data_IF_924455733532
#
_entry.id   IF_924455733532
#
_cell.length_a   1.000
_cell.length_b   1.000
_cell.length_c   1.000
_cell.angle_alpha   90.00
_cell.angle_beta   90.00
_cell.angle_gamma   90.00
#
_symmetry.space_group_name_H-M   'P 1'
#
loop_
_entity.id
_entity.type
_entity.pdbx_description
1 polymer ?
#
# COMPACT_ATOMS: atom_id res chain seq x y z
N UNK A 1 4.42 -16.42 0.89
CA UNK A 1 5.88 -16.39 0.64
C UNK A 1 6.76 -16.67 -0.60
N UNK A 2 6.38 -17.74 -1.46
CA UNK A 2 6.89 -18.30 -2.57
C UNK A 2 6.28 -16.95 -3.88
N UNK A 3 4.88 -16.99 -3.98
CA UNK A 3 4.19 -15.61 -4.96
C UNK A 3 5.25 -13.89 -4.46
N UNK A 4 6.05 -13.75 -2.98
CA UNK A 4 5.95 -13.03 -3.04
C UNK A 4 7.73 -12.50 -3.27
N UNK A 5 8.22 -13.91 -3.24
CA UNK A 5 9.73 -14.37 -3.23
C UNK A 5 10.09 -13.79 -5.12
N UNK A 6 8.68 -14.74 -5.62
CA UNK A 6 8.99 -14.19 -7.64
C UNK A 6 8.78 -12.55 -7.96
N UNK A 7 8.02 -12.28 -7.00
CA UNK A 7 7.21 -10.88 -7.01
C UNK A 7 8.59 -10.23 -6.86
N UNK A 8 9.33 -10.22 -5.84
CA UNK A 8 10.70 -9.04 -5.39
C UNK A 8 11.45 -9.60 -6.80
N UNK A 9 11.49 -10.99 -6.77
CA UNK A 9 12.93 -11.26 -8.04
C UNK A 9 12.48 -10.85 -9.08
N UNK A 10 11.22 -10.68 -9.74
CA UNK A 10 10.98 -10.06 -11.14
C UNK A 10 10.83 -8.84 -11.05
N UNK A 11 10.66 -8.33 -10.08
CA UNK A 11 10.98 -6.39 -9.88
C UNK A 11 12.25 -6.03 -9.64
N UNK A 12 13.32 -6.89 -8.83
CA UNK A 12 14.50 -6.43 -8.93
C UNK A 12 15.30 -6.57 -10.20
N UNK A 13 15.11 -7.42 -10.84
CA UNK A 13 15.55 -8.03 -12.72
C UNK A 13 15.47 -7.03 -13.81
N UNK A 14 14.38 -5.94 -13.34
CA UNK A 14 13.86 -5.45 -14.68
C UNK A 14 14.54 -3.68 -14.02
N UNK A 15 15.40 -3.05 -15.35
CA UNK A 15 16.02 -2.03 -15.13
C UNK A 15 14.62 -0.63 -15.41
N UNK A 16 13.78 -0.89 -14.71
CA UNK A 16 12.35 0.04 -14.95
C UNK A 16 12.29 1.10 -14.03
N UNK A 17 11.95 2.46 -14.13
CA UNK A 17 11.19 3.18 -13.17
C UNK A 17 10.34 2.32 -12.21
N UNK A 18 10.05 3.14 -11.29
CA UNK A 18 8.92 2.49 -10.03
C UNK A 18 7.35 2.93 -10.77
N UNK A 19 7.52 4.34 -11.39
CA UNK A 19 6.23 4.00 -11.84
C UNK A 19 6.10 3.26 -13.42
N UNK A 20 6.94 2.73 -14.27
CA UNK A 20 6.73 1.94 -15.11
C UNK A 20 6.29 0.46 -14.45
N UNK A 21 6.75 0.09 -13.60
CA UNK A 21 6.71 -1.03 -12.82
C UNK A 21 5.63 -1.34 -12.36
N UNK A 22 5.33 -0.34 -11.64
CA UNK A 22 3.45 0.15 -11.13
C UNK A 22 2.96 0.32 -12.74
N UNK A 23 3.03 1.10 -13.77
CA UNK A 23 2.13 0.47 -14.63
C UNK A 23 2.16 -0.74 -15.47
N UNK A 24 3.23 -1.34 -15.51
CA UNK A 24 3.54 -3.09 -15.80
C UNK A 24 2.52 -3.75 -15.08
N UNK A 25 2.78 -3.63 -13.40
CA UNK A 25 1.52 -4.80 -12.11
C UNK A 25 0.32 -4.06 -12.88
N UNK A 26 0.17 -2.66 -13.10
CA UNK A 26 -1.60 -2.72 -13.89
C UNK A 26 -1.69 -2.95 -15.18
N UNK A 27 -0.82 -3.39 -15.72
CA UNK A 27 -1.26 -4.07 -17.01
C UNK A 27 -1.04 -5.18 -17.07
N UNK A 28 -0.51 -6.02 -16.55
CA UNK A 28 -0.61 -7.27 -16.29
C UNK A 28 -1.90 -7.66 -15.55
N UNK A 29 -2.60 -7.02 -14.56
CA UNK A 29 -3.46 -6.97 -13.84
C UNK A 29 -5.26 -6.46 -14.83
N UNK A 30 -4.60 -5.71 -15.60
CA UNK A 30 -6.13 -5.37 -16.36
C UNK A 30 -6.67 -6.24 -17.31
N UNK A 31 -4.93 -7.74 -18.08
CA UNK A 31 -5.45 -8.25 -18.62
C UNK A 31 -6.73 -9.69 -18.43
N UNK A 32 -6.13 -10.27 -17.28
CA UNK A 32 -7.74 -11.27 -16.34
C UNK A 32 -8.36 -10.06 -15.93
N UNK A 33 -8.31 -8.87 -15.85
CA UNK A 33 -9.76 -8.09 -14.95
C UNK A 33 -10.56 -7.73 -16.34
N UNK A 34 -10.43 -7.44 -17.38
CA UNK A 34 -11.13 -7.60 -19.19
C UNK A 34 -11.65 -8.93 -19.23
N UNK A 35 -10.95 -10.10 -19.08
CA UNK A 35 -11.32 -11.37 -19.45
C UNK A 35 -12.55 -11.49 -18.47
N UNK A 36 -12.42 -11.27 -17.35
CA UNK A 36 -13.63 -11.29 -16.06
C UNK A 36 -14.72 -10.63 -16.13
N UNK A 37 -14.69 -9.39 -16.79
CA UNK A 37 -15.27 -8.48 -17.05
C UNK A 37 -16.11 -8.91 -18.28
N UNK A 38 -16.05 -9.29 -19.40
CA UNK A 38 -16.32 -10.45 -20.87
C UNK A 38 -17.26 -10.98 -20.24
N UNK A 39 -16.64 -11.92 -18.96
CA UNK A 39 -17.27 -12.86 -18.54
C UNK A 39 -18.49 -12.66 -18.20
N UNK A 40 -18.22 -11.49 -16.84
CA UNK A 40 -19.59 -10.90 -16.66
C UNK A 40 -21.01 -10.77 -17.72
N UNK A 41 -20.21 -9.66 -18.93
CA UNK A 41 -20.80 -9.00 -19.72
C UNK A 41 -21.94 -10.06 -20.58
N UNK A 42 -20.98 -11.77 -20.74
CA UNK A 42 -21.90 -12.48 -21.39
C UNK A 42 -22.85 -13.50 -20.13
N UNK A 43 -22.81 -12.99 -18.95
CA UNK A 43 -23.95 -13.97 -17.77
C UNK A 43 -24.70 -12.68 -17.94
N UNK A 44 -24.52 -11.52 -18.31
CA UNK A 44 -25.73 -9.94 -17.96
C UNK A 44 -25.74 -10.03 -16.78
N UNK A 45 -24.63 -10.03 -15.94
CA UNK A 45 -24.67 -9.72 -14.81
C UNK A 45 -23.62 -8.39 -14.44
N UNK A 46 -23.27 -7.93 -15.78
CA UNK A 46 -21.92 -6.55 -15.75
C UNK A 46 -22.98 -5.44 -15.32
N UNK A 47 -22.62 -4.87 -13.95
CA UNK A 47 -22.90 -3.42 -13.71
C UNK A 47 -21.70 -2.65 -14.59
N UNK A 48 -21.36 -2.83 -15.24
CA UNK A 48 -20.10 -1.68 -16.11
C UNK A 48 -20.81 -1.63 -17.18
N UNK A 49 -21.99 -0.45 -17.29
CA UNK A 49 -22.86 -0.37 -18.15
C UNK A 49 -21.97 1.09 -19.23
N UNK A 50 -22.18 0.85 -20.64
CA UNK A 50 -21.53 2.39 -21.24
C UNK A 50 -22.18 3.74 -20.72
N UNK A 51 -23.28 3.62 -20.13
CA UNK A 51 -24.13 4.63 -19.46
C UNK A 51 -23.46 5.25 -18.18
N UNK A 52 -22.75 6.46 -18.26
CA UNK A 52 -22.08 6.89 -17.16
C UNK A 52 -22.57 6.69 -15.49
N UNK A 53 -22.65 5.86 -15.18
CA UNK A 53 -23.54 5.74 -13.88
C UNK A 53 -22.82 6.49 -12.39
N UNK A 54 -23.19 6.41 -11.75
CA UNK A 54 -22.82 6.89 -10.47
C UNK A 54 -21.64 6.18 -9.84
N UNK A 55 -21.76 4.86 -10.34
CA UNK A 55 -20.58 3.57 -9.73
C UNK A 55 -19.57 3.78 -10.63
N UNK A 56 -19.24 4.20 -11.64
CA UNK A 56 -18.68 3.96 -12.52
C UNK A 56 -17.67 4.79 -12.61
N UNK A 57 -18.09 6.49 -11.92
CA UNK A 57 -17.32 7.85 -11.63
C UNK A 57 -16.50 7.22 -10.48
N UNK A 58 -17.68 6.40 -9.83
CA UNK A 58 -17.04 6.38 -8.01
C UNK A 58 -15.27 5.16 -8.24
N UNK A 59 -15.52 4.20 -9.11
CA UNK A 59 -14.90 3.19 -9.61
C UNK A 59 -13.48 3.61 -9.88
N UNK A 60 -14.19 4.80 -11.12
CA UNK A 60 -12.74 5.81 -11.99
C UNK A 60 -12.10 6.45 -10.47
N UNK A 61 -12.72 7.23 -9.99
CA UNK A 61 -12.16 7.85 -8.62
C UNK A 61 -11.35 6.88 -7.69
N UNK A 62 -11.98 6.09 -7.19
CA UNK A 62 -11.07 4.85 -6.45
C UNK A 62 -9.65 4.63 -7.50
N UNK A 63 -9.95 4.55 -8.70
CA UNK A 63 -8.67 4.22 -9.61
C UNK A 63 -7.29 5.55 -9.24
N UNK A 64 -8.08 6.96 -9.40
CA UNK A 64 -7.34 7.51 -9.43
C UNK A 64 -6.31 7.90 -7.85
N UNK A 65 -7.71 7.31 -6.91
CA UNK A 65 -7.24 8.09 -5.36
C UNK A 65 -6.13 6.76 -4.99
N UNK A 66 -6.35 5.73 -5.63
CA UNK A 66 -4.80 4.66 -5.10
C UNK A 66 -3.56 5.15 -6.14
N UNK A 67 -3.96 5.00 -7.00
CA UNK A 67 -2.78 4.96 -7.95
C UNK A 67 -1.79 6.29 -7.66
N UNK A 68 -2.24 7.19 -7.65
CA UNK A 68 -1.99 8.49 -6.80
C UNK A 68 -0.76 8.85 -5.88
N UNK A 69 -1.51 8.37 -4.36
CA UNK A 69 -0.20 7.79 -3.38
C UNK A 69 0.77 6.87 -3.80
N UNK A 70 0.17 5.63 -4.14
CA UNK A 70 1.01 4.68 -4.45
C UNK A 70 2.27 5.14 -6.36
N UNK A 71 2.10 5.94 -6.69
CA UNK A 71 3.20 6.93 -7.55
C UNK A 71 4.18 7.45 -6.53
N UNK A 72 3.72 8.67 -5.26
CA UNK A 72 4.20 9.43 -4.31
C UNK A 72 5.05 8.31 -3.86
N UNK A 73 4.74 7.15 -3.39
CA UNK A 73 5.00 6.17 -2.31
C UNK A 73 6.63 5.86 -3.31
N UNK A 74 6.21 5.10 -4.22
CA UNK A 74 6.86 4.02 -5.44
C UNK A 74 8.55 5.30 -5.68
N UNK A 75 8.44 6.78 -5.88
CA UNK A 75 9.00 7.73 -6.45
C UNK A 75 9.82 8.06 -4.74
N UNK A 76 9.60 8.26 -3.75
CA UNK A 76 9.80 8.33 -2.64
C UNK A 76 10.42 7.44 -2.20
N UNK A 77 10.22 5.94 -2.28
CA UNK A 77 10.67 4.90 -2.01
C UNK A 77 12.37 4.59 -2.76
N UNK A 78 12.62 5.37 -3.63
CA UNK A 78 13.79 5.16 -4.51
C UNK A 78 15.04 6.27 -3.86
N UNK A 79 14.06 7.22 -2.97
CA UNK A 79 15.03 7.81 -2.47
C UNK A 79 15.61 7.80 -0.52
N UNK A 80 14.76 6.69 -0.24
CA UNK A 80 14.94 6.55 1.22
C UNK A 80 15.46 4.93 1.30
N UNK A 81 16.45 4.46 2.02
CA UNK A 81 16.99 3.72 2.60
C UNK A 81 15.77 2.44 3.18
N UNK A 82 16.06 1.21 2.73
CA UNK A 82 15.09 0.27 2.99
C UNK A 82 14.63 0.09 4.41
N UNK A 83 15.47 0.35 5.69
CA UNK A 83 14.82 0.65 7.25
C UNK A 83 14.17 2.23 7.05
N UNK A 84 13.99 2.96 6.46
CA UNK A 84 13.67 4.02 6.29
C UNK A 84 11.97 4.29 5.97
N UNK A 85 12.09 3.20 4.95
CA UNK A 85 10.75 2.76 4.52
C UNK A 85 9.99 2.15 5.74
N UNK A 86 10.72 1.43 6.14
CA UNK A 86 10.28 0.16 7.17
C UNK A 86 9.39 1.25 8.50
N UNK A 87 10.14 2.38 8.93
CA UNK A 87 9.56 2.83 9.84
C UNK A 87 8.54 3.86 9.66
N UNK A 88 8.35 4.18 8.44
CA UNK A 88 7.21 5.12 7.88
C UNK A 88 5.94 4.24 7.68
N UNK A 89 5.94 2.79 7.41
CA UNK A 89 5.23 1.84 7.19
C UNK A 89 4.43 2.11 8.70
N UNK A 90 4.85 2.47 9.65
CA UNK A 90 3.93 2.28 11.13
C UNK A 90 3.20 3.49 11.22
N UNK A 91 2.94 4.39 9.80
CA UNK A 91 2.27 5.82 9.90
C UNK A 91 0.96 5.49 9.68
N UNK A 92 0.89 4.12 8.19
CA UNK A 92 -0.86 3.78 7.92
C UNK A 92 -1.74 3.50 9.48
N UNK A 93 -1.28 2.34 9.60
CA UNK A 93 -2.10 1.74 10.36
C UNK A 93 -2.04 2.49 12.17
N UNK A 94 -1.56 3.71 12.09
CA UNK A 94 -1.53 5.08 12.92
C UNK A 94 -2.75 5.68 12.20
N UNK A 95 -2.86 5.89 10.82
CA UNK A 95 -4.25 6.64 10.28
C UNK A 95 -5.08 6.06 10.25
N UNK A 96 -5.54 4.71 10.04
CA UNK A 96 -6.36 3.71 10.11
C UNK A 96 -7.04 3.30 11.58
N UNK A 97 -6.13 3.60 12.37
CA UNK A 97 -6.59 3.57 13.81
C UNK A 97 -7.50 5.23 14.26
N UNK A 98 -6.85 5.89 13.80
CA UNK A 98 -7.04 7.68 14.17
C UNK A 98 -8.73 7.57 12.86
N UNK A 99 -8.61 7.17 11.93
CA UNK A 99 -10.17 7.00 11.29
C UNK A 99 -10.66 5.96 12.25
N UNK A 100 -10.75 5.39 12.16
CA UNK A 100 -11.63 3.99 12.82
C UNK A 100 -12.26 4.63 14.64
N UNK A 101 -11.19 5.54 15.24
CA UNK A 101 -11.90 6.34 16.36
C UNK A 101 -12.37 7.47 15.87
N UNK A 102 -12.15 8.52 14.90
CA UNK A 102 -12.84 9.79 14.87
C UNK A 102 -13.61 9.60 13.93
N UNK A 103 -13.77 8.95 12.85
CA UNK A 103 -14.58 9.22 11.36
C UNK A 103 -15.73 7.98 11.82
N UNK A 104 -15.20 6.78 12.28
CA UNK A 104 -16.11 5.63 12.11
C UNK A 104 -16.84 5.34 13.29
N UNK A 105 -16.32 5.91 15.04
CA UNK A 105 -16.74 6.36 15.79
C UNK A 105 -16.76 4.91 16.73
N UNK A 106 -16.07 4.11 16.18
CA UNK A 106 -16.20 2.73 16.95
C UNK A 106 -15.40 2.64 18.31
N UNK A 107 -16.67 2.21 18.89
CA UNK A 107 -16.39 1.87 20.31
C UNK A 107 -14.79 0.82 20.49
N UNK A 108 -14.13 1.41 20.96
CA UNK A 108 -12.81 1.27 21.41
C UNK A 108 -12.44 -0.16 22.31
N UNK A 109 -12.51 -1.56 22.03
CA UNK A 109 -12.49 -2.60 23.10
C UNK A 109 -11.30 -2.43 24.02
N UNK A 110 -10.93 -2.55 25.33
CA UNK A 110 -9.88 -1.95 25.89
C UNK A 110 -8.99 -3.11 25.87
N UNK A 111 -8.55 -4.05 24.52
CA UNK A 111 -7.27 -4.50 24.27
C UNK A 111 -6.73 -3.54 23.42
N UNK A 112 -7.32 -3.45 22.41
CA UNK A 112 -6.83 -2.30 21.63
C UNK A 112 -6.21 -0.84 21.94
N UNK A 113 -6.64 -0.20 23.08
CA UNK A 113 -6.35 0.70 23.80
C UNK A 113 -4.82 0.28 24.68
N UNK A 114 -4.65 -0.87 25.00
CA UNK A 114 -3.11 -1.19 25.42
C UNK A 114 -2.54 -1.80 24.14
N UNK A 115 -2.76 -2.31 23.66
CA UNK A 115 -1.91 -3.02 22.32
C UNK A 115 -1.25 -1.57 21.49
N UNK A 116 -1.88 -0.59 21.12
CA UNK A 116 -1.53 0.86 20.36
C UNK A 116 -0.54 1.13 21.05
N UNK A 117 -0.51 2.01 22.63
CA UNK A 117 0.78 2.58 22.93
C UNK A 117 1.42 1.56 22.94
N UNK A 118 1.48 -0.08 23.52
CA UNK A 118 2.51 -0.72 23.21
C UNK A 118 3.44 -0.99 21.94
N UNK A 119 2.45 -1.21 20.28
CA UNK A 119 3.38 -1.21 19.15
C UNK A 119 4.08 0.15 19.29
N UNK A 120 3.35 1.40 19.87
CA UNK A 120 4.69 2.57 19.60
C UNK A 120 5.68 2.58 20.40
N UNK A 121 5.64 2.25 21.74
CA UNK A 121 6.87 2.10 22.61
C UNK A 121 7.66 1.10 22.23
N UNK A 122 7.45 -0.21 21.52
CA UNK A 122 8.25 -1.17 20.96
C UNK A 122 8.62 -0.73 19.67
N UNK A 123 7.73 0.37 18.69
CA UNK A 123 8.40 1.32 17.82
C UNK A 123 9.33 2.63 17.78
N UNK A 124 9.30 3.03 19.01
CA UNK A 124 10.49 3.76 19.67
C UNK A 124 11.43 3.13 20.02
N UNK A 125 11.75 2.29 20.91
CA UNK A 125 13.00 1.44 21.40
C UNK A 125 13.51 1.15 19.68
N UNK A 126 12.96 0.40 19.12
CA UNK A 126 13.52 -0.12 17.91
C UNK A 126 14.12 1.12 16.88
N UNK A 127 13.47 2.47 16.66
CA UNK A 127 13.45 3.29 16.00
C UNK A 127 15.21 4.10 16.66
N UNK A 128 15.10 4.54 18.44
CA UNK A 128 16.22 4.45 18.91
C UNK A 128 17.44 3.93 18.81
N UNK A 129 17.45 2.63 18.86
CA UNK A 129 18.34 1.51 18.35
C UNK A 129 19.17 1.31 17.22
N UNK A 130 18.01 1.53 16.21
CA UNK A 130 18.81 1.73 14.71
C UNK A 130 19.57 3.18 14.04
N UNK A 131 18.69 4.30 15.22
CA UNK A 131 19.36 5.61 14.99
C UNK A 131 20.88 5.35 15.65
N UNK A 132 20.66 5.06 16.67
CA UNK A 132 22.52 4.55 17.43
C UNK A 132 23.25 3.87 16.57
N UNK A 133 22.73 2.86 15.72
CA UNK A 133 23.84 1.77 15.24
C UNK A 133 24.19 2.43 14.31
N UNK A 134 23.33 3.33 12.94
CA UNK A 134 23.21 4.57 12.37
C UNK A 134 24.55 5.34 12.78
N UNK A 135 24.61 5.80 13.63
CA UNK A 135 25.92 6.49 14.64
C UNK A 135 27.24 6.00 14.75
N UNK A 136 26.58 4.90 15.30
CA UNK A 136 28.36 4.17 15.97
C UNK A 136 29.30 3.29 14.78
N UNK A 137 28.08 3.33 13.06
CA UNK A 137 28.42 2.85 12.08
C UNK A 137 29.52 3.26 11.08
N UNK A 138 30.01 4.68 11.74
CA UNK A 138 31.16 5.94 11.12
C UNK A 138 32.22 5.74 11.31
N UNK A 139 32.65 4.48 12.28
CA UNK A 139 34.07 4.57 12.82
C UNK A 139 34.34 2.96 12.02
N UNK A 140 34.91 2.80 10.79
CA UNK A 140 35.70 1.79 10.44
C UNK A 140 36.42 2.39 8.78
#
# INVERSE_FOLDING_TARGET
TVSWGFYALAKKSLPIGPNQGFLLEVLILSVPALGYLAYLTADGQSHFSLSFDRDTWLLMGCGGGTAVPLMFYANGAKLLRLSTISILQYIAPTLIFLVAVFIFGETFGRARMIAFPMIWAALVVYSWSMLRQIRSGRTA
#
